data_IF_159412678071
#
_entry.id   IF_159412678071
#
_cell.length_a   1.000
_cell.length_b   1.000
_cell.length_c   1.000
_cell.angle_alpha   90.00
_cell.angle_beta   90.00
_cell.angle_gamma   90.00
#
_symmetry.space_group_name_H-M   'P 1'
#
loop_
_entity.id
_entity.type
_entity.pdbx_description
1 polymer ?
#
# COMPACT_ATOMS: atom_id res chain seq x y z
N UNK A 1 5.17 22.86 7.17
CA UNK A 1 5.39 21.49 7.20
C UNK A 1 5.77 20.57 5.74
N UNK A 2 6.64 20.25 5.35
CA UNK A 2 7.16 20.00 4.29
C UNK A 2 7.35 18.29 4.00
N UNK A 3 6.93 18.02 2.92
CA UNK A 3 6.72 16.22 2.63
C UNK A 3 7.61 15.80 1.54
N UNK A 4 8.63 14.81 2.03
CA UNK A 4 9.91 14.82 0.95
C UNK A 4 9.21 13.39 -0.21
N UNK A 5 8.66 14.06 -1.65
CA UNK A 5 7.69 13.45 -2.38
C UNK A 5 8.97 12.46 -3.78
N UNK A 6 8.70 11.51 -3.79
CA UNK A 6 9.61 10.26 -4.66
C UNK A 6 8.83 10.99 -5.92
N UNK A 7 7.02 10.99 -5.61
CA UNK A 7 6.69 10.95 -7.41
C UNK A 7 5.17 11.25 -7.12
N UNK A 8 4.32 11.74 -7.80
CA UNK A 8 3.06 12.07 -8.24
C UNK A 8 2.19 11.90 -9.75
N UNK A 9 1.49 11.04 -10.03
CA UNK A 9 0.83 11.01 -10.82
C UNK A 9 -0.69 10.16 -10.80
N UNK A 10 -1.15 10.27 -12.04
CA UNK A 10 -2.71 9.14 -12.44
C UNK A 10 -2.32 7.95 -12.98
N UNK A 11 -3.24 7.03 -12.15
CA UNK A 11 -3.37 6.02 -13.17
C UNK A 11 -4.55 4.96 -12.88
N UNK A 12 -4.37 3.53 -12.94
CA UNK A 12 -5.40 3.05 -12.38
C UNK A 12 -4.38 1.86 -10.84
N UNK A 13 -5.57 2.06 -9.67
CA UNK A 13 -4.90 1.08 -8.28
C UNK A 13 -4.79 0.04 -9.02
N UNK A 14 -3.48 -0.66 -9.17
CA UNK A 14 -2.89 -2.19 -9.67
C UNK A 14 -2.76 -2.98 -9.22
N UNK A 15 -3.42 -3.38 -7.63
CA UNK A 15 -3.65 -4.12 -6.77
C UNK A 15 -4.84 -3.79 -5.47
N UNK A 16 -4.52 -5.22 -4.71
CA UNK A 16 -5.26 -5.52 -3.56
C UNK A 16 -7.00 -4.85 -4.07
N UNK A 17 -7.30 -4.85 -3.13
CA UNK A 17 -8.87 -4.19 -2.72
C UNK A 17 -9.17 -3.34 -4.11
N UNK A 18 -8.89 -2.34 -4.18
CA UNK A 18 -9.11 -1.49 -5.53
C UNK A 18 -8.38 -1.67 -6.76
N UNK A 19 -7.94 -2.67 -7.14
CA UNK A 19 -7.76 -3.01 -8.65
C UNK A 19 -8.76 -2.48 -9.12
N UNK A 20 -8.09 -2.10 -10.73
CA UNK A 20 -9.09 -1.08 -11.35
C UNK A 20 -9.71 0.07 -11.09
N UNK A 21 -9.74 0.36 -9.97
CA UNK A 21 -10.38 2.24 -9.58
C UNK A 21 -9.11 3.20 -10.28
N UNK A 22 -9.75 4.25 -10.93
CA UNK A 22 -8.81 5.21 -11.32
C UNK A 22 -8.37 6.03 -9.60
N UNK A 23 -7.25 6.57 -9.66
CA UNK A 23 -6.60 6.75 -8.73
C UNK A 23 -5.33 8.32 -8.60
N UNK A 24 -5.35 8.69 -8.06
CA UNK A 24 -4.22 10.12 -7.87
C UNK A 24 -3.21 9.44 -6.93
N UNK A 25 -2.14 8.96 -7.36
CA UNK A 25 -0.84 8.69 -6.61
C UNK A 25 -0.11 9.77 -5.76
N UNK A 26 0.02 9.68 -4.70
CA UNK A 26 1.15 10.43 -3.98
C UNK A 26 2.30 9.66 -3.45
N UNK A 27 3.29 9.52 -3.62
CA UNK A 27 4.59 8.48 -3.39
C UNK A 27 5.50 9.63 -2.35
N UNK A 28 5.66 9.36 -1.32
CA UNK A 28 6.72 10.02 -0.44
C UNK A 28 7.52 9.24 -0.68
N UNK A 29 8.76 9.90 -0.49
CA UNK A 29 10.58 9.94 -0.43
C UNK A 29 10.85 9.30 0.78
N UNK A 30 11.75 8.04 0.55
CA UNK A 30 12.43 7.59 1.76
C UNK A 30 11.62 6.07 2.68
N UNK A 31 11.77 5.34 3.24
CA UNK A 31 11.78 3.86 3.72
C UNK A 31 12.88 4.00 5.02
N UNK A 32 11.89 3.80 6.37
CA UNK A 32 13.24 3.37 7.49
C UNK A 32 13.80 2.29 7.50
N UNK A 33 15.00 2.11 7.54
CA UNK A 33 15.63 0.60 8.02
C UNK A 33 14.81 -0.59 8.66
N UNK A 34 15.74 -1.53 8.44
CA UNK A 34 15.72 -2.28 7.64
C UNK A 34 15.06 -2.10 6.35
N UNK A 35 15.72 -2.02 4.91
CA UNK A 35 15.24 -1.67 3.50
C UNK A 35 14.65 -3.25 3.07
N UNK A 36 13.42 -3.22 2.22
CA UNK A 36 13.27 -4.55 1.63
C UNK A 36 14.38 -4.92 0.69
N UNK A 37 14.44 -6.53 0.76
CA UNK A 37 15.46 -6.70 -0.86
C UNK A 37 15.03 -7.08 -1.92
N UNK A 38 15.56 -6.40 -3.29
CA UNK A 38 14.94 -6.41 -4.38
C UNK A 38 13.83 -4.97 -4.46
N UNK A 39 13.53 -4.01 -3.74
CA UNK A 39 12.40 -3.65 -3.68
C UNK A 39 12.31 -2.69 -4.95
N UNK A 40 10.94 -2.32 -6.05
CA UNK A 40 11.37 -2.29 -7.12
C UNK A 40 10.61 -0.31 -7.27
N UNK A 41 10.62 -0.12 -6.35
CA UNK A 41 10.32 1.30 -5.96
C UNK A 41 11.40 2.11 -5.62
N UNK A 42 11.47 3.50 -6.75
CA UNK A 42 12.47 4.27 -6.43
C UNK A 42 11.94 5.40 -5.71
N UNK A 43 12.01 5.75 -4.21
CA UNK A 43 11.42 6.28 -3.34
C UNK A 43 12.83 7.56 -2.89
N UNK A 44 13.50 7.88 -4.09
CA UNK A 44 14.66 8.92 -3.51
C UNK A 44 13.76 10.05 -3.93
N UNK A 45 14.02 11.22 -2.83
CA UNK A 45 13.30 12.83 -2.73
C UNK A 45 13.12 13.78 -4.16
N UNK A 46 12.33 13.51 -4.86
CA UNK A 46 12.90 14.37 -6.23
C UNK A 46 11.72 15.99 -5.65
N UNK A 47 11.20 16.13 -5.15
CA UNK A 47 10.20 17.69 -4.41
C UNK A 47 9.88 17.32 -2.57
N UNK A 48 10.10 18.57 -1.83
CA UNK A 48 9.33 18.96 -1.35
C UNK A 48 8.39 20.14 -1.05
N UNK A 49 7.10 19.33 -0.77
CA UNK A 49 5.79 20.24 -0.75
C UNK A 49 5.21 19.86 0.19
N UNK A 50 4.62 21.03 0.01
CA UNK A 50 3.32 21.23 1.52
C UNK A 50 2.14 20.15 1.54
N UNK A 51 1.17 20.13 2.82
CA UNK A 51 0.14 19.98 2.43
C UNK A 51 -0.77 20.44 1.52
N UNK A 52 -1.09 21.67 1.62
CA UNK A 52 -1.59 22.52 0.65
C UNK A 52 -1.35 22.01 -0.82
N UNK A 53 -0.06 22.17 -1.49
CA UNK A 53 0.81 21.62 -2.32
C UNK A 53 0.30 20.30 -3.00
N UNK A 54 0.24 19.42 -2.13
CA UNK A 54 -0.49 18.19 -2.51
C UNK A 54 -1.32 17.91 -3.07
N UNK A 55 -2.37 18.66 -1.83
CA UNK A 55 -4.00 18.83 -1.61
C UNK A 55 -4.37 19.62 -3.09
N UNK A 56 -3.65 20.36 -3.55
CA UNK A 56 -4.06 21.54 -4.83
C UNK A 56 -3.34 20.52 -6.17
N UNK A 57 -2.24 19.80 -6.38
CA UNK A 57 -2.27 18.93 -7.23
C UNK A 57 -3.28 17.67 -7.39
N UNK A 58 -3.92 17.18 -6.44
CA UNK A 58 -4.74 15.89 -6.07
C UNK A 58 -5.97 16.19 -6.67
N UNK A 59 -6.67 17.53 -6.17
CA UNK A 59 -7.99 18.28 -6.79
C UNK A 59 -7.86 18.83 -8.20
N UNK A 60 -6.73 19.05 -8.40
CA UNK A 60 -6.54 19.46 -10.13
C UNK A 60 -6.74 18.29 -10.93
N UNK A 61 -6.41 17.35 -10.32
CA UNK A 61 -7.09 16.04 -11.53
C UNK A 61 -8.31 15.47 -11.32
N UNK A 62 -9.67 15.71 -10.59
CA UNK A 62 -10.85 15.55 -10.65
C UNK A 62 -10.90 14.20 -10.00
N UNK A 63 -9.86 13.54 -10.05
CA UNK A 63 -10.43 11.93 -9.05
C UNK A 63 -10.39 12.03 -8.22
N UNK A 64 -11.48 11.23 -7.67
CA UNK A 64 -12.07 11.26 -6.41
C UNK A 64 -11.39 10.08 -5.14
N UNK A 65 -10.31 9.56 -5.74
CA UNK A 65 -9.79 8.32 -4.86
C UNK A 65 -8.13 8.66 -5.21
N UNK A 66 -7.32 8.97 -4.03
CA UNK A 66 -5.99 9.35 -3.47
C UNK A 66 -5.60 8.00 -3.01
N UNK A 67 -4.19 7.88 -3.52
CA UNK A 67 -3.47 6.67 -2.59
C UNK A 67 -2.16 7.29 -2.46
N UNK A 68 -1.52 7.16 -0.92
CA UNK A 68 -0.85 7.53 -0.30
C UNK A 68 0.13 6.41 -0.13
N UNK A 69 1.37 6.29 -0.68
CA UNK A 69 2.06 5.17 -0.90
C UNK A 69 3.60 5.67 -0.79
N UNK A 70 4.58 5.11 -1.18
CA UNK A 70 6.05 5.10 -1.47
C UNK A 70 7.33 4.67 -0.89
N UNK A 71 8.02 4.89 -0.10
CA UNK A 71 8.95 4.31 0.55
C UNK A 71 8.23 3.74 1.65
N UNK A 72 7.60 4.71 2.63
CA UNK A 72 6.92 4.72 3.85
C UNK A 72 6.05 5.88 4.50
N UNK A 73 4.41 6.05 4.21
CA UNK A 73 4.05 7.36 3.95
C UNK A 73 3.72 7.47 5.85
N UNK A 74 3.75 6.49 6.49
CA UNK A 74 3.72 6.57 7.81
C UNK A 74 4.95 7.65 8.83
N UNK A 75 6.05 7.56 8.27
CA UNK A 75 7.01 8.21 8.74
C UNK A 75 6.53 9.41 8.71
N UNK A 76 5.91 10.32 8.54
CA UNK A 76 4.71 11.42 8.07
C UNK A 76 3.61 11.57 9.05
N UNK A 77 3.40 12.60 9.75
CA UNK A 77 1.77 12.69 10.29
C UNK A 77 1.11 13.28 8.94
N UNK A 78 -0.43 12.24 8.47
CA UNK A 78 -0.68 12.40 7.18
C UNK A 78 -2.17 13.01 7.42
N UNK A 79 -1.95 13.77 8.44
CA UNK A 79 -3.29 14.46 9.05
C UNK A 79 -3.72 15.55 8.40
N UNK A 80 -2.52 16.81 7.97
CA UNK A 80 -2.93 18.01 7.48
C UNK A 80 -3.35 17.58 5.53
N UNK A 81 -3.14 16.20 5.21
CA UNK A 81 -3.45 16.30 3.74
C UNK A 81 -4.84 15.32 3.95
N UNK A 82 -4.78 14.37 4.57
CA UNK A 82 -5.94 14.03 4.90
C UNK A 82 -7.09 14.64 4.74
N UNK A 83 -7.01 14.99 6.24
CA UNK A 83 -8.24 16.50 6.55
C UNK A 83 -8.91 17.24 5.30
N UNK A 84 -7.75 17.89 5.01
CA UNK A 84 -7.25 19.00 3.64
C UNK A 84 -8.31 18.57 2.27
N UNK A 85 -7.79 17.05 2.13
CA UNK A 85 -8.86 16.40 0.87
C UNK A 85 -9.98 16.34 1.71
N UNK A 86 -10.44 15.97 2.54
CA UNK A 86 -12.26 15.70 2.69
C UNK A 86 -12.92 16.84 2.60
N UNK A 87 -11.89 17.64 3.22
CA UNK A 87 -12.51 19.38 3.40
C UNK A 87 -13.27 20.03 1.84
N UNK A 88 -12.46 19.81 1.21
CA UNK A 88 -12.68 19.89 -0.25
C UNK A 88 -13.87 19.75 -0.67
N UNK A 89 -14.23 18.42 -0.12
CA UNK A 89 -15.63 17.72 -0.31
C UNK A 89 -15.98 16.78 -1.84
N UNK A 90 -14.57 16.63 -2.54
CA UNK A 90 -14.22 15.94 -3.84
C UNK A 90 -13.57 14.34 -3.77
N UNK A 91 -13.04 14.37 -2.70
CA UNK A 91 -12.31 12.92 -2.18
C UNK A 91 -13.05 12.26 -1.41
N UNK A 92 -13.64 10.75 -2.29
CA UNK A 92 -14.77 10.02 -1.64
C UNK A 92 -13.35 8.50 -1.24
N UNK A 93 -12.53 8.40 -1.36
CA UNK A 93 -11.56 7.40 -0.76
C UNK A 93 -10.05 8.20 -0.49
N UNK A 94 -9.37 7.92 0.71
CA UNK A 94 -8.04 7.94 0.63
C UNK A 94 -7.60 6.44 1.28
N UNK A 95 -6.49 5.95 0.37
CA UNK A 95 -6.00 4.80 0.31
C UNK A 95 -4.50 4.65 0.56
N UNK A 96 -4.14 4.45 1.91
CA UNK A 96 -3.13 4.03 2.85
C UNK A 96 -2.03 3.15 2.08
N UNK A 97 -1.07 2.83 1.55
CA UNK A 97 -0.02 1.86 1.09
C UNK A 97 1.12 1.62 2.26
N UNK A 98 0.81 1.07 3.03
CA UNK A 98 2.06 0.96 4.11
C UNK A 98 2.67 -0.50 4.12
N UNK A 99 3.72 -0.61 4.87
CA UNK A 99 4.53 -1.61 5.64
C UNK A 99 3.65 -1.80 7.12
N UNK A 100 3.51 -1.18 7.34
CA UNK A 100 2.72 -1.45 8.62
C UNK A 100 3.67 -1.08 9.87
N UNK A 101 5.08 -1.04 10.20
CA UNK A 101 5.90 -1.17 10.71
C UNK A 101 6.22 0.19 11.67
N UNK A 102 5.77 1.40 10.87
CA UNK A 102 5.80 2.69 11.77
C UNK A 102 4.43 3.07 12.37
N UNK A 103 4.21 3.39 13.84
CA UNK A 103 2.97 4.16 14.38
C UNK A 103 2.71 4.61 13.38
N UNK A 104 1.28 4.70 13.42
CA UNK A 104 -0.30 5.23 12.67
C UNK A 104 -0.28 6.67 13.03
N UNK A 105 0.31 7.78 12.18
CA UNK A 105 -0.40 9.22 12.40
C UNK A 105 -0.81 9.91 11.80
N UNK A 106 -2.43 9.86 12.00
CA UNK A 106 -3.19 9.98 11.40
C UNK A 106 -4.34 10.15 12.29
N UNK A 107 -5.01 11.98 12.70
CA UNK A 107 -6.33 11.66 13.55
C UNK A 107 -7.16 12.39 12.36
N UNK A 108 -7.90 11.50 11.82
CA UNK A 108 -9.41 11.48 11.55
C UNK A 108 -10.75 11.52 11.98
N UNK A 109 -11.57 12.13 11.85
CA UNK A 109 -12.99 11.28 12.45
C UNK A 109 -14.24 10.72 11.00
N UNK A 110 -13.27 10.85 10.06
CA UNK A 110 -13.62 10.56 8.41
C UNK A 110 -13.31 9.12 8.39
N UNK A 111 -12.45 7.91 9.45
CA UNK A 111 -12.24 6.69 9.06
C UNK A 111 -13.12 5.99 8.23
N UNK A 112 -14.25 6.54 7.75
CA UNK A 112 -15.00 5.13 6.98
C UNK A 112 -14.71 5.80 5.33
N UNK A 113 -13.79 7.00 5.16
CA UNK A 113 -13.12 7.27 3.78
C UNK A 113 -11.87 6.64 3.91
N UNK A 114 -11.32 6.46 4.69
CA UNK A 114 -9.72 6.15 5.17
C UNK A 114 -9.76 4.29 4.36
N UNK A 115 -9.06 3.65 3.50
CA UNK A 115 -8.18 2.72 3.63
C UNK A 115 -6.93 2.39 3.82
N UNK A 116 -6.72 1.78 4.51
CA UNK A 116 -5.65 0.99 4.94
C UNK A 116 -5.30 -0.43 4.44
N UNK A 117 -4.36 -0.45 3.63
CA UNK A 117 -3.64 -1.45 3.35
C UNK A 117 -2.46 -1.83 3.77
N UNK A 118 -2.31 -3.05 4.75
CA UNK A 118 -0.58 -3.41 5.13
C UNK A 118 -0.41 -4.27 4.57
N UNK A 119 1.06 -4.11 3.77
CA UNK A 119 1.94 -4.95 3.26
C UNK A 119 2.85 -5.68 4.06
N UNK A 120 2.96 -6.06 5.41
CA UNK A 120 4.14 -6.65 6.21
C UNK A 120 5.72 -7.01 5.64
N UNK A 121 6.69 -6.67 5.96
CA UNK A 121 7.74 -7.23 5.36
C UNK A 121 8.39 -7.72 5.74
N UNK A 122 9.13 -9.16 5.01
CA UNK A 122 10.17 -10.25 5.63
C UNK A 122 11.25 -9.35 6.72
N UNK A 123 11.87 -7.96 6.15
CA UNK A 123 12.90 -7.60 6.65
C UNK A 123 12.60 -6.71 8.11
N UNK A 124 11.51 -6.78 8.39
CA UNK A 124 11.21 -7.02 10.08
C UNK A 124 10.41 -7.73 10.71
N UNK A 125 10.43 -9.13 10.51
CA UNK A 125 10.36 -10.36 10.61
C UNK A 125 8.35 -10.31 10.80
N UNK A 126 7.27 -9.20 9.98
CA UNK A 126 6.51 -9.59 9.36
C UNK A 126 5.63 -8.47 10.58
N UNK A 127 6.38 -7.70 11.39
CA UNK A 127 5.39 -6.75 12.48
C UNK A 127 5.05 -6.10 11.45
N UNK A 128 4.03 -5.37 12.40
CA UNK A 128 3.21 -4.50 12.49
C UNK A 128 2.82 -3.78 13.93
N UNK A 129 2.65 -2.53 13.47
CA UNK A 129 2.32 -1.92 14.64
C UNK A 129 0.56 -1.85 15.36
N UNK A 130 0.51 -1.88 16.36
CA UNK A 130 -0.73 -2.16 16.86
C UNK A 130 -2.01 -0.92 16.29
N UNK A 131 -1.57 0.28 16.40
CA UNK A 131 -2.08 1.37 15.95
C UNK A 131 -2.47 1.37 14.36
N UNK A 132 -1.79 0.69 13.43
CA UNK A 132 -1.77 0.54 12.37
C UNK A 132 -2.89 -1.02 12.08
N UNK A 133 -2.87 -1.78 12.47
CA UNK A 133 -3.18 -3.38 12.44
C UNK A 133 -4.82 -3.03 12.96
N UNK A 134 -5.00 -1.79 14.32
CA UNK A 134 -5.99 -1.79 14.56
C UNK A 134 -7.10 -1.15 13.51
N UNK A 135 -6.34 -0.49 12.83
CA UNK A 135 -7.45 0.39 11.28
C UNK A 135 -7.41 -0.16 9.95
N UNK A 136 -6.12 -1.25 9.80
CA UNK A 136 -5.61 -1.95 8.48
C UNK A 136 -7.27 -2.59 8.12
N UNK A 137 -7.48 -2.41 6.95
CA UNK A 137 -9.10 -2.90 5.88
C UNK A 137 -8.30 -4.23 4.98
N UNK A 138 -7.31 -4.20 4.89
CA UNK A 138 -6.56 -5.52 3.83
C UNK A 138 -5.33 -5.89 4.56
N UNK A 139 -4.95 -7.27 4.73
CA UNK A 139 -2.91 -7.35 4.75
C UNK A 139 -2.93 -7.81 3.56
N UNK A 140 -1.74 -7.52 2.71
CA UNK A 140 -1.33 -7.90 1.35
C UNK A 140 0.12 -8.30 2.00
N UNK A 141 0.49 -9.62 1.56
CA UNK A 141 1.72 -10.54 1.65
C UNK A 141 2.01 -10.82 0.02
N UNK A 142 3.19 -10.27 -0.19
CA UNK A 142 4.05 -10.61 -1.25
C UNK A 142 4.53 -12.08 -0.81
N UNK A 143 4.21 -12.79 -1.71
CA UNK A 143 4.70 -14.05 -2.51
C UNK A 143 6.41 -14.25 -2.98
N UNK A 144 7.46 -14.79 -2.20
CA UNK A 144 8.40 -14.30 -2.54
C UNK A 144 8.93 -16.24 -2.81
N UNK A 145 10.17 -16.50 -3.01
CA UNK A 145 10.46 -18.01 -3.32
C UNK A 145 10.58 -18.90 -1.69
N UNK A 146 11.48 -17.95 -0.96
CA UNK A 146 10.89 -18.35 0.85
C UNK A 146 9.74 -17.98 1.21
N UNK A 147 9.07 -17.71 1.03
CA UNK A 147 7.54 -16.87 1.76
C UNK A 147 7.11 -17.88 2.46
N UNK A 148 7.05 -18.52 3.48
CA UNK A 148 6.29 -19.29 4.46
C UNK A 148 4.84 -18.85 4.57
N UNK A 149 3.80 -19.33 4.74
CA UNK A 149 2.37 -18.51 4.53
C UNK A 149 1.70 -18.84 6.26
N UNK A 150 2.72 -19.78 7.19
CA UNK A 150 2.67 -19.83 8.60
C UNK A 150 2.69 -18.78 9.19
N UNK A 151 3.69 -17.57 8.50
CA UNK A 151 3.97 -15.98 9.11
C UNK A 151 2.08 -15.34 9.44
N UNK A 152 1.33 -15.72 8.44
CA UNK A 152 -0.37 -15.03 8.06
C UNK A 152 -1.00 -15.33 9.71
N UNK A 153 -0.54 -16.75 9.93
CA UNK A 153 -1.22 -17.50 11.57
C UNK A 153 -0.76 -16.27 12.38
N UNK A 154 -0.35 -15.62 12.12
CA UNK A 154 0.27 -14.80 13.51
C UNK A 154 -0.30 -13.94 13.46
N UNK A 155 -1.28 -12.97 12.49
CA UNK A 155 -2.30 -12.02 12.63
C UNK A 155 -3.30 -12.45 13.14
N UNK A 156 -3.84 -13.54 12.48
CA UNK A 156 -5.24 -14.54 12.24
C UNK A 156 -6.00 -14.10 13.39
N UNK A 157 -5.20 -14.05 14.90
CA UNK A 157 -6.51 -13.97 16.15
C UNK A 157 -6.65 -12.79 16.34
N UNK A 158 -5.79 -11.66 15.70
CA UNK A 158 -6.07 -10.51 15.71
C UNK A 158 -6.86 -9.64 14.68
N UNK A 159 -6.70 -9.85 12.93
CA UNK A 159 -6.72 -9.62 12.05
C UNK A 159 -7.50 -10.65 11.53
N UNK A 160 -8.41 -11.74 12.11
CA UNK A 160 -8.77 -12.34 11.16
C UNK A 160 -10.52 -12.27 10.97
N UNK A 161 -10.89 -11.19 10.44
CA UNK A 161 -11.59 -10.79 9.71
C UNK A 161 -11.37 -9.75 8.58
N UNK A 162 -10.01 -9.56 8.29
CA UNK A 162 -9.81 -8.91 7.30
C UNK A 162 -9.42 -9.70 6.14
N UNK A 163 -9.71 -9.29 4.76
CA UNK A 163 -9.43 -9.91 3.90
C UNK A 163 -7.98 -10.19 3.61
N UNK A 164 -7.02 -11.31 3.26
CA UNK A 164 -6.09 -11.47 2.74
C UNK A 164 -5.32 -11.44 1.74
N UNK A 165 -4.70 -10.96 1.12
CA UNK A 165 -4.31 -11.05 -0.33
C UNK A 165 -2.89 -11.55 -0.30
N UNK A 166 -2.95 -12.70 -1.44
CA UNK A 166 -1.47 -13.03 -1.68
C UNK A 166 -1.05 -12.34 -2.90
N UNK A 167 0.02 -11.75 -3.04
CA UNK A 167 0.88 -11.19 -4.33
C UNK A 167 1.99 -11.96 -4.58
N UNK A 168 2.17 -12.18 -5.96
CA UNK A 168 3.16 -13.40 -6.44
C UNK A 168 4.55 -11.92 -6.53
N UNK A 169 5.46 -12.22 -6.43
CA UNK A 169 6.61 -11.20 -6.47
C UNK A 169 7.59 -11.33 -8.29
N UNK A 170 6.84 -9.90 -8.04
CA UNK A 170 7.76 -10.19 -9.94
C UNK A 170 9.59 -10.46 -9.81
N UNK A 171 9.82 -10.78 -10.68
CA UNK A 171 11.32 -10.90 -10.45
C UNK A 171 11.67 -10.41 -11.65
N UNK A 172 10.91 -10.18 -12.60
CA UNK A 172 11.49 -9.47 -14.33
C UNK A 172 11.51 -10.51 -15.13
N UNK A 173 12.07 -11.92 -14.73
CA UNK A 173 12.05 -13.33 -15.58
C UNK A 173 10.67 -13.78 -15.16
N UNK A 174 10.16 -14.13 -16.86
CA UNK A 174 8.88 -15.11 -17.33
C UNK A 174 9.02 -16.48 -16.27
N UNK A 175 10.05 -17.18 -15.93
CA UNK A 175 10.19 -18.62 -15.63
C UNK A 175 9.86 -18.72 -14.36
N UNK A 176 10.45 -17.49 -13.58
CA UNK A 176 10.43 -17.17 -12.11
C UNK A 176 8.88 -16.77 -11.62
N UNK A 177 8.54 -15.60 -12.28
CA UNK A 177 7.09 -14.91 -12.09
C UNK A 177 6.17 -16.18 -12.31
N UNK A 178 6.22 -17.16 -13.68
CA UNK A 178 5.69 -18.57 -13.44
C UNK A 178 5.51 -19.27 -12.37
N UNK A 179 6.66 -19.58 -12.17
CA UNK A 179 6.77 -20.41 -10.95
C UNK A 179 5.91 -19.90 -9.57
N UNK A 180 6.31 -18.55 -9.19
CA UNK A 180 6.07 -17.92 -8.01
C UNK A 180 4.14 -17.54 -8.07
N UNK A 181 3.52 -17.85 -9.05
CA UNK A 181 2.56 -17.53 -9.58
C UNK A 181 1.77 -19.09 -9.34
N UNK A 182 2.63 -19.93 -9.54
CA UNK A 182 1.78 -21.25 -9.33
C UNK A 182 1.80 -21.68 -7.81
N UNK A 183 2.92 -21.37 -7.32
CA UNK A 183 3.34 -21.27 -5.40
C UNK A 183 1.92 -20.17 -5.28
N UNK A 184 2.15 -19.62 -5.32
CA UNK A 184 1.32 -18.50 -4.96
C UNK A 184 -0.31 -19.42 -4.91
N UNK A 185 -0.95 -19.78 -6.31
CA UNK A 185 -2.30 -20.74 -6.45
C UNK A 185 -2.30 -21.62 -5.90
N UNK A 186 -1.22 -22.38 -5.19
CA UNK A 186 -1.35 -23.88 -4.63
C UNK A 186 -1.50 -23.67 -2.98
N UNK A 187 -1.03 -22.28 -2.53
CA UNK A 187 -0.99 -21.77 -0.85
C UNK A 187 -2.65 -21.20 -1.31
N UNK A 188 -3.01 -20.34 -1.96
CA UNK A 188 -4.52 -20.34 -1.82
C UNK A 188 -5.59 -21.05 -2.04
N UNK A 189 -5.62 -22.09 -3.01
CA UNK A 189 -6.06 -23.34 -2.61
C UNK A 189 -6.44 -23.98 -1.53
N UNK A 190 -5.45 -24.02 -0.73
CA UNK A 190 -4.87 -24.23 0.96
C UNK A 190 -6.48 -23.32 1.58
N UNK A 191 -6.46 -22.24 1.29
CA UNK A 191 -6.62 -20.84 1.65
C UNK A 191 -8.09 -20.58 1.12
N UNK A 192 -9.47 -20.83 1.17
CA UNK A 192 -10.11 -20.57 0.37
C UNK A 192 -10.60 -19.22 0.34
N UNK A 193 -10.47 -18.46 1.75
CA UNK A 193 -10.65 -17.39 1.62
C UNK A 193 -9.77 -16.40 1.74
N UNK A 194 -8.70 -16.63 0.89
CA UNK A 194 -7.33 -15.43 0.78
C UNK A 194 -7.59 -15.11 -0.29
N UNK A 195 -7.46 -14.29 -1.18
CA UNK A 195 -7.45 -13.73 -2.41
C UNK A 195 -5.97 -13.32 -3.25
N UNK A 196 -6.44 -13.69 -4.20
CA UNK A 196 -4.99 -13.04 -5.33
C UNK A 196 -4.62 -11.75 -5.50
N UNK A 197 -3.62 -10.70 -5.62
CA UNK A 197 -3.12 -9.60 -5.86
C UNK A 197 -2.36 -9.88 -6.76
N UNK A 198 -2.65 -8.94 -8.24
CA UNK A 198 -1.84 -9.23 -9.21
C UNK A 198 -1.43 -7.67 -9.15
N UNK A 199 -0.49 -7.49 -10.19
CA UNK A 199 -0.05 -6.00 -10.49
C UNK A 199 -0.58 -5.93 -11.28
N UNK A 200 -1.82 -5.36 -12.00
CA UNK A 200 -2.62 -4.68 -13.38
C UNK A 200 -1.79 -4.02 -13.79
N UNK A 201 -1.42 -2.79 -13.07
CA UNK A 201 -0.51 -1.46 -13.83
C UNK A 201 0.93 -1.83 -14.58
N UNK A 202 1.44 -3.17 -14.01
CA UNK A 202 2.61 -3.71 -14.78
C UNK A 202 1.90 -4.75 -16.21
N UNK A 203 1.02 -5.42 -16.05
CA UNK A 203 0.15 -6.07 -16.95
C UNK A 203 0.17 -5.37 -18.13
N UNK A 204 -0.22 -4.07 -17.93
CA UNK A 204 -0.68 -3.16 -18.90
C UNK A 204 0.15 -2.40 -19.52
N UNK A 205 0.98 -2.10 -18.71
CA UNK A 205 2.56 -1.48 -19.20
C UNK A 205 2.10 0.26 -18.78
N UNK A 206 1.27 0.18 -17.20
CA UNK A 206 0.91 1.25 -17.11
C UNK A 206 1.97 1.59 -15.70
N UNK A 207 1.83 3.08 -15.18
CA UNK A 207 2.87 3.57 -14.39
C UNK A 207 1.95 3.38 -12.90
#
# INVERSE_FOLDING_TARGET
MTYPIADKFTSIQGEGFWVGTQAVFVRFAGCPPPHCEGCDTDFTTKEHLTADEIVEYVLQTGIPHVVLTGGEPLMHDLTPIVESLFDSGQINMVEIETSGKEPLRLNTRRWHKVWITVSPKEAVSYRIDPSVLYRARVLKFVVTEDFDPSVISLWLPVAGRLPVFLQPWDYGDPKKNEHILRKTLEILKLNPKWRLSVQLHKLLGLK
#
